data_IF_508813639108
#
_entry.id   IF_508813639108
#
_cell.length_a   1.000
_cell.length_b   1.000
_cell.length_c   1.000
_cell.angle_alpha   90.00
_cell.angle_beta   90.00
_cell.angle_gamma   90.00
#
_symmetry.space_group_name_H-M   'P 1'
#
loop_
_entity.id
_entity.type
_entity.pdbx_description
1 polymer ?
#
# COMPACT_ATOMS: atom_id res chain seq x y z
N UNK A 1 6.19 -14.12 -22.19
CA UNK A 1 7.84 -14.32 -22.55
C UNK A 1 8.52 -13.29 -22.56
N UNK A 2 9.60 -12.59 -22.80
CA UNK A 2 10.29 -11.23 -23.49
C UNK A 2 9.99 -11.93 -24.91
N UNK A 3 9.99 -12.52 -25.41
CA UNK A 3 10.21 -13.09 -27.09
C UNK A 3 8.70 -12.80 -27.71
N UNK A 4 7.31 -12.96 -26.85
CA UNK A 4 6.50 -13.13 -26.91
C UNK A 4 5.90 -11.64 -26.98
N UNK A 5 6.24 -10.65 -25.99
CA UNK A 5 6.44 -9.45 -26.40
C UNK A 5 6.92 -8.52 -27.09
N UNK A 6 8.08 -9.03 -27.36
CA UNK A 6 9.28 -8.70 -28.60
C UNK A 6 8.04 -9.00 -29.81
N UNK A 7 7.40 -9.80 -30.31
CA UNK A 7 6.56 -10.63 -31.27
C UNK A 7 5.62 -9.61 -31.84
N UNK A 8 4.94 -8.94 -30.53
CA UNK A 8 3.61 -8.13 -30.36
C UNK A 8 3.39 -6.77 -30.43
N UNK A 9 5.12 -6.41 -29.68
CA UNK A 9 5.07 -4.86 -29.64
C UNK A 9 6.86 -4.48 -30.31
N UNK A 10 7.04 -4.87 -31.86
CA UNK A 10 8.12 -4.85 -32.08
C UNK A 10 9.10 -3.20 -31.75
N UNK A 11 7.86 -2.43 -31.83
CA UNK A 11 8.38 -0.78 -32.14
C UNK A 11 8.69 -0.19 -30.17
N UNK A 12 8.32 -1.12 -29.58
CA UNK A 12 9.26 -1.20 -27.96
C UNK A 12 10.41 -1.39 -27.59
N UNK A 13 10.67 -2.34 -29.23
CA UNK A 13 12.35 -2.76 -28.80
C UNK A 13 13.26 -2.58 -30.04
N UNK A 14 12.72 -2.33 -30.70
CA UNK A 14 13.32 -1.83 -32.33
C UNK A 14 13.97 -0.31 -32.51
N UNK A 15 13.15 0.57 -31.19
CA UNK A 15 14.28 1.46 -30.68
C UNK A 15 15.05 1.91 -30.68
N UNK A 16 15.88 0.48 -29.79
CA UNK A 16 17.01 0.27 -29.38
C UNK A 16 17.91 -0.72 -30.02
N UNK A 17 17.75 -1.03 -31.37
CA UNK A 17 18.43 -1.64 -32.56
C UNK A 17 19.75 -1.11 -33.02
N UNK A 18 20.87 -1.29 -32.79
CA UNK A 18 21.96 -0.40 -33.10
C UNK A 18 22.64 0.44 -31.94
N UNK A 19 22.15 0.51 -30.50
CA UNK A 19 23.00 0.93 -30.14
C UNK A 19 23.94 0.44 -28.56
N UNK A 20 25.00 0.72 -29.04
CA UNK A 20 26.15 0.34 -28.36
C UNK A 20 25.56 0.61 -26.63
N UNK A 21 26.30 0.07 -25.77
CA UNK A 21 26.39 0.14 -24.74
C UNK A 21 27.16 0.74 -24.30
N UNK A 22 27.35 2.72 -24.08
CA UNK A 22 28.54 3.15 -23.78
C UNK A 22 29.15 3.07 -22.34
N UNK A 23 29.80 3.11 -21.62
CA UNK A 23 29.92 2.49 -19.83
C UNK A 23 29.67 4.47 -20.13
N UNK A 24 28.66 4.60 -19.16
CA UNK A 24 28.56 6.09 -18.72
C UNK A 24 27.01 6.79 -19.21
N UNK A 25 25.83 6.22 -19.61
CA UNK A 25 24.81 6.28 -19.41
C UNK A 25 23.82 5.75 -20.47
N UNK A 26 23.64 4.60 -21.08
CA UNK A 26 22.98 3.93 -22.05
C UNK A 26 21.92 3.61 -20.60
N UNK A 27 20.56 4.15 -20.46
CA UNK A 27 19.61 4.10 -19.43
C UNK A 27 19.09 2.45 -20.32
N UNK A 28 18.47 1.55 -19.41
CA UNK A 28 17.56 0.60 -20.16
C UNK A 28 16.28 1.00 -21.00
N UNK A 29 15.54 0.16 -21.62
CA UNK A 29 14.25 0.00 -22.04
C UNK A 29 13.45 0.99 -21.41
N UNK A 30 13.17 0.07 -20.05
CA UNK A 30 12.25 0.73 -19.10
C UNK A 30 12.56 2.18 -18.87
N UNK A 31 13.39 2.85 -18.82
CA UNK A 31 14.34 4.31 -18.33
C UNK A 31 13.92 4.85 -19.02
N UNK A 32 13.96 4.85 -20.96
CA UNK A 32 13.12 5.06 -21.83
C UNK A 32 12.16 5.37 -22.08
N UNK A 33 12.07 4.13 -21.52
CA UNK A 33 10.06 4.54 -21.24
C UNK A 33 9.33 5.71 -21.06
N UNK A 34 9.81 5.26 -19.27
CA UNK A 34 9.66 6.51 -18.23
C UNK A 34 9.80 7.57 -19.03
N UNK A 35 10.96 8.03 -19.86
CA UNK A 35 11.13 9.68 -20.28
C UNK A 35 10.13 9.46 -20.76
N UNK A 36 9.79 8.78 -22.18
CA UNK A 36 8.51 8.72 -22.78
C UNK A 36 7.00 9.04 -22.15
N UNK A 37 7.16 8.22 -21.11
CA UNK A 37 5.74 8.05 -20.21
C UNK A 37 5.70 9.19 -19.76
N UNK A 38 6.55 10.63 -19.27
CA UNK A 38 6.32 11.58 -18.43
C UNK A 38 5.80 12.76 -19.38
N UNK A 39 5.90 12.25 -20.73
CA UNK A 39 5.25 13.40 -21.82
C UNK A 39 3.89 13.13 -22.05
N UNK A 40 3.51 11.71 -22.09
CA UNK A 40 1.82 11.35 -22.47
C UNK A 40 1.01 11.25 -20.81
N UNK A 41 1.86 10.90 -19.99
CA UNK A 41 1.16 10.37 -18.40
C UNK A 41 1.69 11.66 -17.27
N UNK A 42 0.66 12.71 -17.06
CA UNK A 42 1.28 13.62 -16.12
C UNK A 42 1.88 12.93 -14.97
N UNK A 43 3.11 13.66 -14.64
CA UNK A 43 4.05 12.43 -13.43
C UNK A 43 4.40 11.28 -14.26
N UNK A 44 4.35 10.90 -15.01
CA UNK A 44 5.07 9.74 -15.89
C UNK A 44 4.36 8.37 -15.30
N UNK A 45 3.45 7.91 -14.61
CA UNK A 45 2.88 6.96 -13.90
C UNK A 45 1.41 7.39 -13.27
N UNK A 46 0.50 6.48 -13.30
CA UNK A 46 -0.26 6.25 -12.32
C UNK A 46 -0.60 6.84 -10.67
N UNK A 47 0.60 5.64 -10.04
CA UNK A 47 1.10 5.84 -8.77
C UNK A 47 2.03 6.68 -7.94
N UNK A 48 1.86 7.40 -7.25
CA UNK A 48 3.17 8.17 -6.33
C UNK A 48 4.37 7.01 -6.24
N UNK A 49 3.86 5.71 -5.54
CA UNK A 49 4.37 4.95 -4.79
C UNK A 49 5.16 4.22 -5.68
N UNK A 50 5.20 4.39 -6.60
CA UNK A 50 6.23 3.68 -8.36
C UNK A 50 6.75 4.44 -8.91
N UNK A 51 6.76 6.08 -8.38
CA UNK A 51 7.49 6.48 -9.36
C UNK A 51 8.91 6.34 -9.05
N UNK A 52 9.65 5.78 -10.20
CA UNK A 52 11.15 5.45 -10.35
C UNK A 52 12.16 6.39 -9.43
N UNK A 53 11.57 7.96 -9.29
CA UNK A 53 12.35 9.36 -9.15
C UNK A 53 12.16 8.44 -6.84
N UNK A 54 11.30 8.39 -6.42
CA UNK A 54 11.12 7.53 -5.40
C UNK A 54 12.42 6.70 -4.77
N UNK A 55 12.60 5.88 -5.69
CA UNK A 55 14.11 4.59 -5.56
C UNK A 55 15.29 4.99 -5.91
N UNK A 56 15.20 5.33 -7.57
CA UNK A 56 16.63 5.60 -7.81
C UNK A 56 16.66 6.24 -9.11
N UNK A 57 16.45 7.63 -8.97
CA UNK A 57 16.29 8.77 -10.35
C UNK A 57 17.05 8.28 -11.37
N UNK A 58 16.15 7.78 -13.20
CA UNK A 58 17.14 7.71 -13.66
C UNK A 58 17.58 6.36 -14.50
N UNK A 59 17.70 5.48 -12.71
CA UNK A 59 18.40 3.93 -12.62
C UNK A 59 17.61 3.30 -12.62
N UNK A 60 16.29 3.32 -12.19
CA UNK A 60 15.46 2.33 -11.84
C UNK A 60 14.66 1.81 -13.07
N UNK A 61 14.65 0.51 -13.01
CA UNK A 61 14.25 -0.56 -13.87
C UNK A 61 12.56 -0.11 -14.51
N UNK A 62 11.91 0.57 -13.61
CA UNK A 62 10.68 1.18 -14.09
C UNK A 62 9.16 0.06 -14.71
N UNK A 63 9.74 -0.52 -15.43
CA UNK A 63 8.79 -1.58 -15.85
C UNK A 63 8.90 -2.74 -16.06
N UNK A 64 7.74 -3.72 -15.84
CA UNK A 64 8.46 -5.54 -15.85
C UNK A 64 7.43 -5.95 -17.43
N UNK A 65 8.17 -6.59 -17.51
CA UNK A 65 7.62 -7.91 -18.20
C UNK A 65 6.91 -8.81 -18.11
N UNK A 66 7.73 -9.61 -16.74
CA UNK A 66 7.01 -10.71 -15.90
C UNK A 66 7.20 -10.37 -14.44
N UNK A 67 6.63 -11.02 -13.81
CA UNK A 67 6.76 -11.11 -12.29
C UNK A 67 6.06 -12.36 -11.74
N UNK A 68 6.90 -13.20 -10.91
CA UNK A 68 6.35 -14.51 -10.57
C UNK A 68 6.95 -14.21 -9.07
N UNK A 69 6.23 -15.26 -8.16
CA UNK A 69 6.96 -15.50 -6.54
C UNK A 69 7.21 -14.20 -6.45
N UNK A 70 8.36 -14.04 -5.62
CA UNK A 70 9.02 -12.38 -5.62
C UNK A 70 9.94 -11.85 -6.68
N UNK A 71 9.92 -12.56 -7.55
CA UNK A 71 10.55 -11.96 -8.74
C UNK A 71 9.94 -11.59 -9.55
N UNK A 72 10.83 -10.07 -10.19
CA UNK A 72 10.48 -9.26 -11.35
C UNK A 72 11.52 -9.62 -12.85
N UNK A 73 10.74 -9.60 -13.60
CA UNK A 73 11.44 -8.88 -15.18
C UNK A 73 11.70 -7.92 -15.53
N UNK A 74 12.14 -6.75 -15.78
CA UNK A 74 12.82 -6.18 -16.86
C UNK A 74 12.64 -5.95 -18.19
N UNK A 75 12.07 -4.80 -18.59
CA UNK A 75 12.34 -4.88 -20.30
C UNK A 75 13.47 -5.38 -21.16
N UNK A 76 14.45 -5.20 -20.10
CA UNK A 76 15.68 -5.76 -20.89
C UNK A 76 15.87 -7.18 -20.48
N UNK A 77 15.33 -8.12 -19.58
CA UNK A 77 15.01 -9.34 -19.51
C UNK A 77 16.03 -9.49 -18.30
N UNK A 78 16.41 -8.46 -17.12
CA UNK A 78 17.09 -8.76 -16.53
C UNK A 78 16.38 -8.81 -15.24
N UNK A 79 16.68 -10.16 -14.67
CA UNK A 79 16.08 -10.75 -12.87
C UNK A 79 16.04 -10.15 -11.63
N UNK A 80 15.21 -9.64 -11.06
CA UNK A 80 15.57 -9.14 -9.68
C UNK A 80 14.64 -9.97 -8.77
N UNK A 81 14.83 -9.73 -7.60
CA UNK A 81 14.31 -10.31 -6.26
C UNK A 81 13.51 -9.08 -5.77
N UNK A 82 11.78 -9.09 -5.19
CA UNK A 82 11.71 -7.83 -5.05
C UNK A 82 11.28 -7.66 -3.58
N UNK A 83 12.38 -7.16 -2.77
CA UNK A 83 12.58 -7.11 -1.23
C UNK A 83 12.26 -5.54 -1.09
N UNK A 84 11.01 -5.01 -1.65
CA UNK A 84 10.34 -3.78 -1.90
C UNK A 84 9.08 -4.36 -1.22
N UNK A 85 8.15 -3.59 -1.55
CA UNK A 85 7.40 -3.25 -1.74
C UNK A 85 6.16 -4.09 -2.08
N UNK A 86 6.65 -4.81 -2.98
CA UNK A 86 5.28 -6.34 -3.46
C UNK A 86 4.19 -5.63 -4.22
N UNK A 87 4.17 -4.82 -4.91
CA UNK A 87 2.79 -4.13 -5.86
C UNK A 87 2.27 -3.43 -4.68
N UNK A 88 2.75 -3.24 -3.88
CA UNK A 88 2.60 -2.20 -2.83
C UNK A 88 1.76 -2.58 -1.86
N UNK A 89 2.19 -4.21 -1.37
CA UNK A 89 2.01 -4.88 -0.70
C UNK A 89 0.44 -5.64 -1.07
N UNK A 90 0.31 -5.47 -2.55
CA UNK A 90 -0.93 -6.25 -3.01
C UNK A 90 -0.86 -7.65 -2.87
N UNK A 91 0.59 -8.17 -3.23
CA UNK A 91 0.95 -9.26 -3.13
C UNK A 91 1.52 -10.27 -2.30
N UNK A 92 0.07 -10.49 -1.29
CA UNK A 92 1.16 -11.34 0.08
C UNK A 92 0.89 -12.81 -0.17
N UNK A 93 0.66 -13.43 -1.37
CA UNK A 93 0.70 -14.72 -1.63
C UNK A 93 2.12 -14.88 -2.50
N UNK A 94 2.59 -13.76 -3.25
CA UNK A 94 3.72 -13.61 -4.28
C UNK A 94 2.83 -13.35 -5.54
N UNK A 95 3.59 -12.83 -6.74
CA UNK A 95 3.17 -12.37 -8.05
C UNK A 95 2.91 -13.78 -8.56
N UNK A 96 1.57 -13.84 -9.71
CA UNK A 96 1.13 -14.78 -10.35
C UNK A 96 1.04 -15.61 -9.66
N UNK A 97 0.58 -15.77 -8.41
CA UNK A 97 -0.15 -16.82 -7.78
C UNK A 97 -0.99 -17.97 -8.75
N UNK A 98 -0.55 -19.41 -8.96
CA UNK A 98 -0.76 -19.93 -10.31
C UNK A 98 -2.14 -20.37 -9.64
N UNK A 99 -2.97 -20.71 -8.04
CA UNK A 99 -4.41 -21.30 -8.30
C UNK A 99 -5.67 -19.57 -8.39
N UNK A 100 -4.58 -18.53 -7.93
CA UNK A 100 -6.00 -17.34 -8.17
C UNK A 100 -5.71 -17.24 -9.61
N UNK A 101 -4.12 -17.29 -10.93
CA UNK A 101 -4.94 -16.63 -11.84
C UNK A 101 -5.13 -18.01 -12.65
N UNK A 102 -5.58 -19.40 -12.35
CA UNK A 102 -6.34 -20.14 -12.85
C UNK A 102 -7.37 -19.85 -12.86
N UNK A 103 -8.07 -19.83 -11.04
CA UNK A 103 -9.57 -19.45 -10.95
C UNK A 103 -9.83 -18.28 -12.18
N UNK A 104 -9.14 -16.66 -12.19
CA UNK A 104 -9.43 -15.65 -12.92
C UNK A 104 -9.50 -16.46 -14.22
N UNK A 105 -8.19 -16.33 -14.80
CA UNK A 105 -8.13 -17.62 -16.22
C UNK A 105 -9.81 -18.00 -16.63
N UNK A 106 -10.13 -19.23 -16.03
CA UNK A 106 -11.23 -19.61 -16.02
C UNK A 106 -12.82 -19.08 -16.30
N UNK A 107 -12.91 -17.41 -15.19
CA UNK A 107 -13.83 -16.73 -15.45
C UNK A 107 -13.79 -15.91 -16.44
N UNK A 108 -12.44 -15.78 -17.15
CA UNK A 108 -12.32 -15.16 -18.46
C UNK A 108 -12.90 -15.72 -19.81
N UNK A 109 -12.67 -16.77 -19.94
CA UNK A 109 -13.32 -17.91 -20.78
C UNK A 109 -14.94 -17.71 -20.85
N UNK A 110 -15.47 -17.61 -19.43
CA UNK A 110 -16.73 -17.76 -19.49
C UNK A 110 -17.62 -16.24 -19.36
N UNK A 111 -16.79 -15.27 -19.49
CA UNK A 111 -17.50 -14.12 -19.84
C UNK A 111 -17.39 -13.22 -18.54
N UNK A 112 -16.48 -12.30 -18.78
CA UNK A 112 -15.92 -11.09 -17.42
C UNK A 112 -17.23 -10.65 -16.90
N UNK A 113 -17.94 -9.63 -18.01
CA UNK A 113 -19.11 -9.14 -17.61
C UNK A 113 -20.26 -9.50 -18.54
N UNK A 114 -21.58 -9.20 -17.95
CA UNK A 114 -23.39 -9.18 -18.76
C UNK A 114 -24.09 -8.52 -18.20
N UNK A 115 -25.14 -7.98 -19.04
CA UNK A 115 -26.44 -8.02 -18.60
C UNK A 115 -26.90 -8.36 -17.22
N UNK A 116 -26.69 -9.51 -16.94
CA UNK A 116 -26.91 -10.35 -15.50
C UNK A 116 -25.15 -9.73 -14.29
N UNK A 117 -25.67 -10.19 -13.11
CA UNK A 117 -24.64 -10.49 -11.86
C UNK A 117 -24.13 -12.04 -12.21
N UNK A 118 -23.08 -11.57 -11.18
CA UNK A 118 -21.96 -12.63 -11.30
C UNK A 118 -22.59 -13.25 -10.05
N UNK A 119 -22.42 -14.26 -9.69
CA UNK A 119 -22.86 -15.05 -8.33
C UNK A 119 -21.68 -14.80 -7.13
N UNK A 120 -20.39 -14.37 -7.85
CA UNK A 120 -18.99 -14.28 -7.38
C UNK A 120 -19.36 -13.52 -6.20
N UNK A 121 -19.47 -12.29 -6.52
CA UNK A 121 -19.84 -11.16 -5.94
C UNK A 121 -21.11 -11.47 -4.46
N UNK A 122 -21.98 -12.36 -4.39
CA UNK A 122 -22.67 -13.05 -3.31
C UNK A 122 -21.42 -13.86 -2.55
N UNK A 123 -20.99 -14.94 -2.84
CA UNK A 123 -20.15 -15.54 -2.30
C UNK A 123 -18.95 -14.92 -1.45
N UNK A 124 -18.42 -13.62 -2.20
CA UNK A 124 -17.62 -13.12 -1.57
C UNK A 124 -17.76 -12.63 -0.49
N UNK A 125 -18.97 -11.94 -0.67
CA UNK A 125 -19.89 -11.07 0.42
C UNK A 125 -19.64 -12.22 1.77
N UNK A 126 -20.58 -13.32 1.38
CA UNK A 126 -20.95 -14.57 2.33
C UNK A 126 -19.40 -14.72 3.32
N UNK A 127 -18.59 -14.77 2.42
CA UNK A 127 -17.34 -15.10 3.03
C UNK A 127 -16.48 -13.89 3.90
N UNK A 128 -16.79 -12.74 3.47
CA UNK A 128 -16.02 -11.63 4.12
C UNK A 128 -17.34 -11.69 5.39
N UNK A 129 -18.30 -11.84 5.66
CA UNK A 129 -19.03 -11.90 6.79
C UNK A 129 -18.75 -12.70 7.50
N UNK A 130 -18.53 -14.32 7.54
CA UNK A 130 -17.96 -15.45 8.02
C UNK A 130 -16.70 -15.16 8.96
N UNK A 131 -15.51 -14.21 8.01
CA UNK A 131 -14.98 -14.11 8.64
C UNK A 131 -14.89 -13.03 9.71
N UNK A 132 -15.77 -12.07 9.87
CA UNK A 132 -15.67 -10.67 10.36
C UNK A 132 -17.39 -10.98 10.74
N UNK A 133 -17.97 -12.05 12.06
CA UNK A 133 -19.34 -12.33 12.21
C UNK A 133 -19.84 -10.80 12.76
N UNK A 134 -19.25 -9.90 13.14
CA UNK A 134 -20.17 -8.77 13.73
C UNK A 134 -20.57 -7.48 12.46
N UNK A 135 -20.20 -8.01 11.07
CA UNK A 135 -20.41 -7.33 9.83
C UNK A 135 -21.79 -8.09 9.12
N UNK A 136 -22.74 -7.60 9.12
CA UNK A 136 -23.81 -8.25 8.42
C UNK A 136 -24.29 -7.71 6.84
N UNK A 137 -23.48 -7.00 6.04
CA UNK A 137 -23.52 -6.49 4.53
C UNK A 137 -22.26 -5.63 4.12
N UNK A 138 -22.24 -6.22 3.16
CA UNK A 138 -20.67 -5.63 2.58
C UNK A 138 -21.66 -5.09 1.12
N UNK A 139 -20.54 -4.26 0.85
CA UNK A 139 -19.98 -3.22 -0.70
C UNK A 139 -19.05 -3.77 -1.32
N UNK A 140 -18.88 -3.92 -2.64
CA UNK A 140 -17.68 -4.13 -2.99
C UNK A 140 -17.52 -3.09 -4.48
N UNK A 141 -15.93 -2.53 -4.45
CA UNK A 141 -15.44 -1.78 -5.04
C UNK A 141 -14.23 -2.36 -5.81
N UNK A 142 -13.16 -1.24 -6.61
CA UNK A 142 -12.43 -2.09 -6.91
C UNK A 142 -11.27 -1.31 -6.51
N UNK A 143 -10.97 -0.46 -6.12
CA UNK A 143 -10.06 1.09 -5.17
C UNK A 143 -10.15 0.92 -3.72
N UNK A 144 -8.94 0.86 -3.40
CA UNK A 144 -8.82 1.65 -1.70
C UNK A 144 -9.67 2.51 -1.77
N UNK A 145 -9.43 3.90 -2.98
CA UNK A 145 -9.74 4.92 -2.47
C UNK A 145 -11.45 4.89 -2.77
N UNK A 146 -11.99 4.31 -3.85
CA UNK A 146 -13.34 4.26 -3.91
C UNK A 146 -14.00 3.84 -2.54
N UNK A 147 -13.89 2.65 -2.29
CA UNK A 147 -14.06 2.12 -1.45
C UNK A 147 -13.80 3.23 0.56
N UNK A 148 -12.82 3.94 0.35
CA UNK A 148 -13.19 4.98 1.30
C UNK A 148 -14.40 5.83 1.30
N UNK A 149 -14.05 6.56 0.14
CA UNK A 149 -15.42 6.83 -0.32
C UNK A 149 -16.37 7.01 -0.11
N UNK A 150 -16.88 5.33 -0.58
CA UNK A 150 -17.93 4.82 -0.45
C UNK A 150 -18.43 4.85 0.90
N UNK A 151 -17.20 4.09 2.38
CA UNK A 151 -17.87 4.12 3.08
C UNK A 151 -18.10 5.56 4.15
N UNK A 152 -17.26 6.61 3.79
CA UNK A 152 -17.71 7.90 4.32
C UNK A 152 -19.46 8.13 4.02
N UNK A 153 -19.62 8.18 2.58
CA UNK A 153 -20.85 8.35 2.23
C UNK A 153 -21.81 7.88 3.24
N UNK A 154 -21.64 6.55 2.96
CA UNK A 154 -22.40 5.72 3.87
C UNK A 154 -22.86 5.99 5.11
N UNK A 155 -21.52 6.52 5.93
CA UNK A 155 -22.05 7.14 7.38
C UNK A 155 -22.31 8.20 7.73
N UNK A 156 -22.20 9.20 6.59
CA UNK A 156 -22.49 10.76 6.68
C UNK A 156 -24.18 10.52 6.44
N UNK A 157 -24.72 9.42 5.63
CA UNK A 157 -26.09 9.49 5.32
C UNK A 157 -26.90 8.44 6.30
N UNK A 158 -26.04 7.67 7.22
CA UNK A 158 -26.78 7.12 8.53
C UNK A 158 -27.01 7.91 9.71
N UNK A 159 -25.60 8.67 9.57
CA UNK A 159 -25.86 9.76 10.96
C UNK A 159 -26.28 11.06 10.89
N UNK A 160 -26.52 11.58 9.27
CA UNK A 160 -27.13 12.72 8.77
C UNK A 160 -26.39 13.97 8.93
N UNK A 161 -24.82 13.80 9.33
CA UNK A 161 -24.31 14.58 10.04
C UNK A 161 -22.39 14.49 8.71
N UNK A 162 -22.16 15.89 8.55
CA UNK A 162 -20.90 16.12 7.38
C UNK A 162 -19.76 15.80 7.72
N UNK A 163 -19.29 16.16 9.44
CA UNK A 163 -18.19 16.31 9.84
C UNK A 163 -17.21 14.91 10.15
N UNK A 164 -16.28 14.50 9.83
CA UNK A 164 -15.22 13.37 10.35
C UNK A 164 -13.96 13.88 11.44
N UNK A 165 -13.98 13.01 11.86
CA UNK A 165 -12.71 12.72 12.95
C UNK A 165 -12.25 11.66 11.99
N UNK A 166 -10.41 12.18 11.78
CA UNK A 166 -9.87 11.00 11.02
C UNK A 166 -8.62 10.86 11.67
N UNK A 167 -7.81 9.43 11.32
CA UNK A 167 -6.65 9.44 11.43
C UNK A 167 -5.80 8.18 10.85
N UNK A 168 -4.81 8.70 10.08
CA UNK A 168 -4.03 7.57 9.08
C UNK A 168 -4.48 8.19 7.22
N UNK A 169 -3.56 7.52 6.55
CA UNK A 169 -4.19 7.75 5.43
C UNK A 169 -5.33 7.03 4.63
N UNK A 170 -6.43 7.59 3.85
CA UNK A 170 -7.49 7.25 3.40
C UNK A 170 -7.53 7.38 1.81
N UNK A 171 -6.72 7.73 1.13
CA UNK A 171 -6.82 7.61 -0.31
C UNK A 171 -6.35 9.33 -0.97
N UNK A 172 -7.09 9.61 -1.71
CA UNK A 172 -6.49 10.95 -2.70
C UNK A 172 -8.43 11.50 -3.22
N UNK A 173 -9.39 10.77 -3.08
CA UNK A 173 -10.97 12.17 -3.10
C UNK A 173 -11.13 12.94 -2.31
N UNK A 174 -11.67 14.38 -2.70
CA UNK A 174 -12.20 15.30 -2.27
C UNK A 174 -12.20 15.42 -0.91
N UNK A 175 -13.12 14.42 -0.18
CA UNK A 175 -13.43 14.20 1.37
C UNK A 175 -12.18 13.92 2.00
N UNK A 176 -10.97 13.47 1.61
CA UNK A 176 -9.87 13.22 2.85
C UNK A 176 -9.15 14.23 2.22
N UNK A 177 -8.99 14.60 1.28
CA UNK A 177 -7.70 15.71 1.03
C UNK A 177 -8.30 17.64 1.53
N UNK A 178 -9.53 17.32 1.64
CA UNK A 178 -10.12 18.68 1.97
C UNK A 178 -9.74 18.97 3.28
N UNK A 179 -9.17 18.40 4.38
CA UNK A 179 -8.54 18.46 5.79
C UNK A 179 -6.76 19.41 5.09
N UNK A 180 -6.56 19.22 4.18
CA UNK A 180 -5.47 20.31 4.08
C UNK A 180 -6.14 22.20 3.62
N UNK A 181 -7.59 21.85 3.48
CA UNK A 181 -7.98 23.07 3.23
C UNK A 181 -8.04 24.33 4.25
N UNK A 182 -7.60 24.06 5.75
CA UNK A 182 -7.70 24.55 6.60
C UNK A 182 -6.14 24.98 6.67
N UNK A 183 -5.18 24.12 6.86
CA UNK A 183 -3.66 24.08 7.37
C UNK A 183 -3.18 23.38 5.78
N UNK A 184 -2.45 23.62 4.85
CA UNK A 184 -1.80 22.59 3.44
C UNK A 184 -0.99 22.21 4.35
N UNK A 185 -0.57 21.65 5.58
CA UNK A 185 0.42 20.70 6.40
C UNK A 185 -0.66 19.60 7.43
N UNK A 186 -1.63 20.35 7.36
CA UNK A 186 -2.50 19.13 8.37
C UNK A 186 -2.64 17.50 7.51
N UNK A 187 -2.04 16.86 6.39
CA UNK A 187 -1.82 15.76 6.26
C UNK A 187 -0.16 15.56 6.03
N UNK A 188 0.55 16.45 6.56
CA UNK A 188 1.71 15.81 6.87
C UNK A 188 2.16 14.51 7.27
N UNK A 189 1.52 14.33 8.65
CA UNK A 189 1.90 13.55 9.66
C UNK A 189 0.56 12.30 9.48
N UNK A 190 0.08 12.25 8.70
CA UNK A 190 -1.05 11.05 8.05
C UNK A 190 -0.69 10.81 6.43
N UNK A 191 1.08 10.66 6.05
CA UNK A 191 1.49 9.95 4.94
C UNK A 191 1.78 10.92 3.65
N UNK A 192 1.38 12.22 3.78
CA UNK A 192 1.44 13.17 2.41
C UNK A 192 2.18 14.16 2.74
N UNK A 193 3.52 14.21 3.32
CA UNK A 193 3.96 15.59 3.16
C UNK A 193 4.02 16.46 1.99
N UNK A 194 3.45 17.05 2.22
CA UNK A 194 3.49 18.94 1.21
C UNK A 194 2.44 18.18 0.01
N UNK A 195 1.20 18.02 0.13
CA UNK A 195 0.44 17.78 -0.34
C UNK A 195 -0.29 18.98 -0.53
N UNK A 196 -0.57 19.93 -1.79
CA UNK A 196 -1.46 20.94 -1.69
C UNK A 196 -3.24 20.53 -2.57
N UNK A 197 -4.39 20.94 -1.24
CA UNK A 197 -5.28 20.87 -1.90
C UNK A 197 -5.93 21.32 -3.10
N UNK A 198 -5.50 21.76 -4.20
CA UNK A 198 -5.66 22.37 -5.64
C UNK A 198 -6.84 21.33 -6.14
N UNK A 199 -7.58 21.92 -6.29
CA UNK A 199 -8.90 21.58 -6.82
C UNK A 199 -10.18 20.82 -6.42
N UNK A 200 -9.39 20.68 -4.85
CA UNK A 200 -10.99 20.26 -3.97
C UNK A 200 -11.99 21.83 -3.32
N UNK A 201 -12.90 21.17 -3.35
CA UNK A 201 -14.19 22.18 -3.18
C UNK A 201 -13.86 23.02 -2.18
N UNK A 202 -13.94 24.33 -2.04
CA UNK A 202 -13.34 25.28 -0.72
C UNK A 202 -14.60 25.31 0.23
N UNK A 203 -15.83 24.75 0.26
CA UNK A 203 -17.13 24.44 1.18
C UNK A 203 -16.79 23.12 2.10
N UNK A 204 -16.07 22.36 1.52
CA UNK A 204 -16.00 21.20 2.25
C UNK A 204 -14.47 21.23 3.22
N UNK A 205 -14.11 22.56 3.63
CA UNK A 205 -13.22 23.00 4.65
C UNK A 205 -13.97 22.90 5.64
N UNK A 206 -13.28 22.26 6.78
CA UNK A 206 -13.94 21.90 8.10
C UNK A 206 -14.52 20.96 8.62
N UNK A 207 -14.82 20.07 7.72
CA UNK A 207 -15.44 18.48 7.73
C UNK A 207 -14.64 17.62 7.80
N UNK A 208 -13.44 17.80 7.91
CA UNK A 208 -11.92 17.08 8.27
C UNK A 208 -11.47 17.44 9.26
N UNK A 209 -11.40 16.47 10.27
CA UNK A 209 -10.68 16.98 11.62
C UNK A 209 -9.83 15.76 11.95
N UNK A 210 -8.33 16.03 12.33
CA UNK A 210 -7.46 15.19 12.25
C UNK A 210 -7.17 14.84 13.61
N UNK A 211 -7.02 13.79 14.26
CA UNK A 211 -6.72 13.54 15.38
C UNK A 211 -5.03 12.91 15.18
N UNK A 212 -3.97 12.42 16.54
CA UNK A 212 -3.24 11.80 15.60
C UNK A 212 -3.37 10.49 17.05
N UNK A 213 -2.07 9.49 16.53
CA UNK A 213 -2.44 7.91 16.83
C UNK A 213 -2.46 7.68 18.17
N UNK A 214 -2.86 7.05 18.79
CA UNK A 214 -2.69 7.27 20.28
C UNK A 214 -2.61 8.53 21.21
N UNK A 215 -3.34 9.50 20.73
CA UNK A 215 -3.76 10.78 21.82
C UNK A 215 -5.05 10.79 21.71
N UNK A 216 -6.20 9.89 22.44
CA UNK A 216 -7.22 9.98 22.93
C UNK A 216 -8.17 10.96 23.35
N UNK A 217 -6.74 11.98 24.19
CA UNK A 217 -7.44 13.48 24.58
C UNK A 217 -8.20 14.42 23.02
N UNK A 218 -6.87 14.38 22.33
CA UNK A 218 -7.60 15.08 20.80
C UNK A 218 -9.00 14.88 20.53
N UNK A 219 -9.12 13.68 20.38
CA UNK A 219 -10.10 13.10 19.86
C UNK A 219 -11.46 13.44 20.61
N UNK A 220 -11.41 13.41 22.01
CA UNK A 220 -12.75 13.75 22.96
C UNK A 220 -12.32 15.48 22.59
N UNK A 221 -11.69 15.87 22.96
CA UNK A 221 -11.53 17.43 22.34
C UNK A 221 -12.23 17.87 21.15
N UNK A 222 -12.07 16.94 19.68
CA UNK A 222 -12.74 17.19 18.97
C UNK A 222 -14.50 16.62 18.88
N UNK A 223 -15.05 15.42 19.10
CA UNK A 223 -15.90 15.21 19.61
C UNK A 223 -16.90 16.23 20.70
N UNK A 224 -16.21 16.93 21.86
CA UNK A 224 -16.67 17.96 22.64
C UNK A 224 -17.15 19.18 21.77
N UNK A 225 -15.97 19.66 20.90
CA UNK A 225 -16.59 20.82 20.29
C UNK A 225 -17.19 20.77 18.74
N UNK A 226 -17.47 19.79 18.39
CA UNK A 226 -18.08 19.63 16.58
C UNK A 226 -19.36 18.35 16.92
N UNK A 227 -19.70 18.58 15.83
CA UNK A 227 -21.11 17.31 15.21
C UNK A 227 -20.10 16.75 14.77
N UNK A 228 -19.99 16.06 15.19
CA UNK A 228 -19.01 14.82 14.83
C UNK A 228 -19.95 13.68 14.51
N UNK A 229 -19.87 12.64 13.07
CA UNK A 229 -21.31 11.73 12.49
C UNK A 229 -20.28 10.42 12.23
N UNK A 230 -18.59 10.39 12.39
CA UNK A 230 -17.63 9.71 11.50
C UNK A 230 -16.71 9.90 12.14
N UNK A 231 -16.27 8.99 13.07
CA UNK A 231 -14.88 8.46 13.39
C UNK A 231 -13.68 7.68 12.22
N UNK A 232 -12.88 8.11 11.77
CA UNK A 232 -12.39 7.39 10.82
C UNK A 232 -10.69 7.09 10.95
N UNK A 233 -10.21 5.79 11.50
CA UNK A 233 -8.80 5.98 11.25
C UNK A 233 -8.46 4.16 10.84
N UNK A 234 -6.87 3.77 10.35
CA UNK A 234 -6.13 3.07 10.50
C UNK A 234 -6.19 2.53 11.97
N UNK A 235 -6.24 1.22 11.95
CA UNK A 235 -6.49 0.26 13.39
C UNK A 235 -4.80 0.47 13.57
N UNK A 236 -3.98 0.01 13.10
CA UNK A 236 -2.67 0.50 13.00
C UNK A 236 -1.58 0.81 11.85
N UNK A 237 -0.17 1.31 12.14
CA UNK A 237 0.52 1.44 10.61
C UNK A 237 1.41 1.41 11.27
N UNK A 238 2.28 2.48 12.30
CA UNK A 238 3.56 2.81 12.13
C UNK A 238 3.65 2.37 13.89
N UNK A 239 3.09 2.17 14.61
CA UNK A 239 2.63 2.01 15.88
C UNK A 239 1.61 1.26 16.59
N UNK A 240 1.94 0.98 17.37
CA UNK A 240 1.16 -0.39 17.75
C UNK A 240 -0.36 0.62 19.43
N UNK A 241 -1.38 0.33 18.97
CA UNK A 241 -2.03 1.10 20.17
C UNK A 241 -1.40 0.51 21.37
N UNK A 242 -1.83 2.41 22.53
CA UNK A 242 -1.00 1.87 23.62
C UNK A 242 -2.43 2.26 24.81
N UNK A 243 -2.27 1.53 26.01
CA UNK A 243 -3.33 2.19 27.01
C UNK A 243 -4.64 2.40 26.56
N UNK A 244 -5.13 1.47 25.83
CA UNK A 244 -6.70 0.90 25.76
C UNK A 244 -6.98 2.04 24.87
N UNK A 245 -6.43 2.51 23.88
CA UNK A 245 -7.14 3.75 22.73
C UNK A 245 -7.60 2.96 21.86
N UNK A 246 -7.95 2.12 21.57
CA UNK A 246 -9.17 1.21 20.53
C UNK A 246 -10.48 1.03 21.10
N UNK A 247 -10.09 0.95 22.40
CA UNK A 247 -11.02 0.77 23.44
C UNK A 247 -11.74 2.17 23.36
N UNK A 248 -10.47 3.26 24.19
CA UNK A 248 -11.32 4.46 23.73
C UNK A 248 -11.94 4.64 22.94
N UNK A 249 -11.36 4.72 21.98
CA UNK A 249 -11.89 5.23 20.23
C UNK A 249 -13.28 4.53 20.35
N UNK A 250 -13.72 3.08 20.54
CA UNK A 250 -14.70 2.76 20.39
C UNK A 250 -15.62 3.11 21.73
N UNK A 251 -15.64 3.38 22.14
CA UNK A 251 -16.53 4.17 23.77
C UNK A 251 -17.18 5.22 23.38
N UNK A 252 -16.32 6.03 22.72
CA UNK A 252 -16.47 7.63 22.46
C UNK A 252 -17.55 7.73 21.34
N UNK A 253 -16.81 6.84 20.16
CA UNK A 253 -18.33 6.60 19.23
C UNK A 253 -19.28 6.06 19.69
N UNK A 254 -19.77 4.97 20.47
CA UNK A 254 -20.83 4.42 20.45
C UNK A 254 -21.52 5.14 21.69
N UNK A 255 -20.42 6.38 22.73
CA UNK A 255 -21.56 7.23 23.56
C UNK A 255 -22.00 8.67 23.12
N UNK A 256 -21.51 8.72 21.54
CA UNK A 256 -21.97 9.98 20.84
C UNK A 256 -22.91 9.55 19.66
N UNK A 257 -23.53 8.24 19.58
CA UNK A 257 -24.01 7.67 18.06
C UNK A 257 -23.08 7.83 17.05
N UNK A 258 -21.80 8.03 17.04
CA UNK A 258 -20.77 8.12 15.65
C UNK A 258 -20.48 6.65 15.36
N UNK A 259 -20.33 6.78 13.90
CA UNK A 259 -20.14 5.62 13.39
C UNK A 259 -18.61 5.37 13.05
N UNK A 260 -17.69 4.28 13.65
CA UNK A 260 -16.70 3.63 13.82
C UNK A 260 -16.52 3.32 12.66
N UNK A 261 -15.28 3.83 11.39
CA UNK A 261 -14.98 3.11 10.69
C UNK A 261 -13.71 2.92 10.57
N UNK A 262 -13.21 1.37 10.48
CA UNK A 262 -11.97 0.84 9.86
C UNK A 262 -11.07 1.10 8.86
N UNK A 263 -10.11 1.37 8.46
CA UNK A 263 -9.53 1.17 7.37
C UNK A 263 -8.37 0.41 7.44
N UNK A 264 -8.77 -0.80 7.40
CA UNK A 264 -8.18 -1.95 6.61
C UNK A 264 -7.10 -2.32 5.39
N UNK A 265 -7.43 -1.15 4.81
CA UNK A 265 -6.78 -1.41 3.26
C UNK A 265 -5.38 -1.51 3.12
N UNK A 266 -4.38 -1.35 3.80
CA UNK A 266 -2.94 -1.83 4.47
C UNK A 266 -2.89 -3.04 5.31
N UNK A 267 -3.75 -2.67 6.65
CA UNK A 267 -3.56 -4.08 7.27
C UNK A 267 -4.26 -5.09 7.61
N UNK A 268 -5.11 -5.05 6.88
CA UNK A 268 -6.13 -6.39 6.90
C UNK A 268 -5.52 -7.53 6.43
N UNK A 269 -5.75 -9.01 6.38
CA UNK A 269 -4.87 -9.93 6.33
C UNK A 269 -3.78 -10.04 6.27
N UNK A 270 -2.92 -9.29 7.04
CA UNK A 270 -1.30 -9.48 7.27
C UNK A 270 -0.76 -10.12 9.01
N UNK A 271 -1.89 -9.91 9.81
CA UNK A 271 -1.63 -10.33 11.21
C UNK A 271 -2.47 -11.28 11.42
N UNK A 272 -4.26 -11.45 11.09
CA UNK A 272 -4.58 -12.17 11.46
C UNK A 272 -5.43 -12.54 10.05
N UNK A 273 -6.29 -13.71 9.90
CA UNK A 273 -7.31 -13.74 8.93
C UNK A 273 -8.59 -12.68 8.54
N UNK A 274 -8.56 -12.09 8.07
CA UNK A 274 -9.67 -10.60 8.43
C UNK A 274 -8.65 -9.39 8.78
N UNK A 275 -9.74 -8.49 9.49
CA UNK A 275 -8.89 -7.29 9.81
C UNK A 275 -7.96 -7.46 11.09
N UNK A 276 -7.33 -6.41 10.84
CA UNK A 276 -6.52 -6.31 12.29
C UNK A 276 -7.18 -6.31 13.74
N UNK A 277 -8.00 -5.45 13.67
CA UNK A 277 -9.03 -4.97 14.71
C UNK A 277 -9.25 -6.22 15.80
N UNK A 278 -9.50 -7.80 15.12
CA UNK A 278 -9.81 -8.50 15.21
C UNK A 278 -8.76 -9.22 16.72
N UNK A 279 -7.26 -8.71 16.13
CA UNK A 279 -6.10 -8.75 16.86
C UNK A 279 -6.58 -8.37 18.66
N UNK A 280 -6.67 -7.45 18.78
CA UNK A 280 -6.95 -6.09 19.64
C UNK A 280 -9.12 -6.32 20.50
N UNK A 281 -9.70 -7.06 19.74
CA UNK A 281 -11.06 -7.13 19.98
C UNK A 281 -11.92 -6.60 20.25
N UNK A 282 -11.56 -5.05 19.28
CA UNK A 282 -12.38 -3.86 18.93
C UNK A 282 -13.18 -3.99 17.75
N UNK A 283 -14.19 -4.00 17.78
CA UNK A 283 -15.04 -4.13 16.51
C UNK A 283 -15.43 -2.59 15.82
N UNK A 284 -15.76 -2.55 14.77
CA UNK A 284 -15.90 -1.23 14.26
C UNK A 284 -17.10 -1.29 14.10
N UNK A 285 -18.20 -0.18 13.36
CA UNK A 285 -19.64 -0.27 12.59
C UNK A 285 -19.10 -0.52 11.05
N UNK A 286 -18.22 -0.13 10.61
CA UNK A 286 -17.45 -0.11 9.39
C UNK A 286 -16.46 -0.81 8.90
N UNK A 287 -15.67 -1.62 7.81
CA UNK A 287 -14.69 -1.76 7.96
C UNK A 287 -13.71 -1.43 6.71
N UNK A 288 -12.82 -1.29 5.64
CA UNK A 288 -12.72 -1.26 4.60
C UNK A 288 -11.32 -2.15 3.99
N UNK A 289 -11.55 -2.78 3.23
CA UNK A 289 -10.71 -4.14 2.83
C UNK A 289 -9.89 -3.20 1.45
N UNK A 290 -8.77 -3.92 0.62
CA UNK A 290 -8.47 -3.68 -0.48
C UNK A 290 -7.00 -4.29 -0.40
N UNK A 291 -6.13 -4.11 -1.31
CA UNK A 291 -4.85 -4.77 -1.37
C UNK A 291 -4.70 -5.97 -1.52
N UNK A 292 -4.32 -6.67 -0.81
CA UNK A 292 -3.89 -8.16 -0.04
C UNK A 292 -5.51 -9.02 -0.78
N UNK A 293 -6.24 -8.69 -0.55
CA UNK A 293 -7.72 -9.65 -0.77
C UNK A 293 -7.55 -10.08 -2.14
N UNK A 294 -7.28 -9.58 -2.84
CA UNK A 294 -6.76 -9.64 -4.55
C UNK A 294 -5.67 -10.13 -5.41
N UNK A 295 -5.01 -10.14 -4.28
CA UNK A 295 -3.56 -10.81 -4.24
C UNK A 295 -2.91 -9.69 -5.87
N UNK A 296 -3.14 -8.81 -5.89
CA UNK A 296 -2.81 -8.43 -7.82
C UNK A 296 -3.73 -7.78 -8.02
N UNK A 297 -5.29 -8.33 -8.56
CA UNK A 297 -5.99 -8.16 -8.83
C UNK A 297 -7.33 -6.88 -7.88
N UNK A 298 -7.39 -6.29 -8.67
CA UNK A 298 -8.33 -5.29 -8.42
C UNK A 298 -10.13 -5.64 -7.98
N UNK A 299 -9.78 -5.39 -6.59
CA UNK A 299 -10.66 -5.58 -5.62
C UNK A 299 -10.85 -4.94 -4.48
N UNK A 300 -12.37 -4.52 -3.82
CA UNK A 300 -11.95 -3.96 -2.57
C UNK A 300 -13.63 -4.15 -1.53
N UNK A 301 -13.43 -3.68 -0.61
CA UNK A 301 -15.14 -4.22 -0.08
C UNK A 301 -15.12 -3.21 1.70
N UNK A 302 -16.53 -2.92 1.34
CA UNK A 302 -16.96 -1.76 2.47
C UNK A 302 -17.66 -3.26 3.12
N UNK A 303 -17.10 -3.60 4.70
CA UNK A 303 -18.59 -4.04 5.29
C UNK A 303 -19.15 -3.74 6.49
N UNK A 304 -20.10 -3.13 7.17
CA UNK A 304 -20.49 -2.87 8.28
C UNK A 304 -21.76 -3.97 8.73
N UNK A 305 -22.12 -3.25 10.20
CA UNK A 305 -23.65 -3.66 10.78
C UNK A 305 -24.58 -3.03 9.87
N UNK A 306 -25.92 -3.87 10.00
CA UNK A 306 -27.09 -3.67 9.02
C UNK A 306 -27.43 -1.99 9.04
N UNK A 307 -27.82 -1.83 10.37
CA UNK A 307 -28.12 -0.30 11.20
C UNK A 307 -27.33 0.64 10.18
N UNK A 308 -26.06 0.44 10.00
CA UNK A 308 -25.03 1.59 8.88
C UNK A 308 -25.61 1.18 7.77
N UNK A 309 -25.39 -0.07 7.02
CA UNK A 309 -25.01 -0.30 5.32
C UNK A 309 -26.43 0.00 5.23
N UNK A 310 -27.33 -0.69 5.61
CA UNK A 310 -28.72 0.38 4.88
C UNK A 310 -29.06 1.69 4.54
N UNK A 311 -28.38 2.56 5.17
CA UNK A 311 -28.21 3.75 4.58
C UNK A 311 -27.75 3.82 2.97
N UNK A 312 -27.09 2.68 2.16
CA UNK A 312 -26.81 2.89 1.00
C UNK A 312 -27.86 2.63 0.40
N UNK A 313 -29.12 2.48 0.56
CA UNK A 313 -30.46 2.24 -0.04
C UNK A 313 -30.75 4.17 -0.24
N UNK A 314 -30.83 5.01 0.36
CA UNK A 314 -30.92 6.05 0.47
C UNK A 314 -30.17 7.35 -0.47
N UNK A 315 -28.85 6.68 -0.41
CA UNK A 315 -27.69 7.50 -1.49
C UNK A 315 -27.35 6.66 -2.72
N UNK A 316 -27.16 7.54 -3.54
CA UNK A 316 -26.48 6.87 -5.14
C UNK A 316 -25.01 6.41 -4.93
N UNK A 317 -24.79 5.01 -4.79
CA UNK A 317 -23.65 4.39 -4.79
C UNK A 317 -23.61 3.43 -6.07
N UNK A 318 -23.20 3.64 -6.96
CA UNK A 318 -23.24 2.79 -8.24
C UNK A 318 -22.25 2.89 -9.48
N UNK A 319 -21.25 1.55 -9.83
CA UNK A 319 -20.18 1.99 -10.68
C UNK A 319 -20.16 0.93 -11.53
N UNK A 320 -20.34 0.88 -13.02
CA UNK A 320 -20.50 -0.28 -13.79
C UNK A 320 -19.27 -1.79 -13.65
N UNK A 321 -18.06 -1.23 -13.38
CA UNK A 321 -16.78 -2.60 -13.32
C UNK A 321 -16.86 -2.49 -11.80
N UNK A 322 -18.30 -2.20 -11.06
CA UNK A 322 -17.90 -3.29 -9.66
C UNK A 322 -18.93 -4.61 -9.47
N UNK A 323 -19.34 -4.44 -11.00
CA UNK A 323 -19.99 -6.00 -11.46
C UNK A 323 -19.28 -6.58 -12.09
N UNK A 324 -17.97 -6.87 -12.26
CA UNK A 324 -17.01 -7.80 -13.42
C UNK A 324 -16.66 -8.35 -11.86
N UNK A 325 -16.86 -9.82 -13.20
CA UNK A 325 -16.08 -10.90 -12.12
C UNK A 325 -14.74 -11.59 -11.99
N UNK A 326 -13.87 -11.07 -12.29
CA UNK A 326 -12.65 -11.11 -12.27
C UNK A 326 -12.09 -10.61 -10.72
N UNK A 327 -12.57 -9.56 -10.28
CA UNK A 327 -12.31 -8.97 -9.08
C UNK A 327 -12.48 -9.87 -7.71
N UNK A 328 -13.92 -10.73 -7.52
CA UNK A 328 -14.87 -11.06 -6.46
C UNK A 328 -14.37 -12.70 -6.94
N UNK A 329 -13.85 -12.98 -7.95
CA UNK A 329 -13.17 -14.68 -8.11
C UNK A 329 -11.76 -14.83 -7.53
N UNK A 330 -11.20 -13.57 -8.00
CA UNK A 330 -9.64 -13.46 -7.34
C UNK A 330 -9.55 -13.29 -5.63
N UNK A 331 -10.26 -12.82 -5.14
CA UNK A 331 -10.25 -12.26 -3.80
C UNK A 331 -10.96 -13.89 -2.99
N UNK A 332 -11.80 -14.45 -3.46
CA UNK A 332 -12.51 -15.99 -3.09
C UNK A 332 -11.20 -16.86 -3.12
N UNK A 333 -10.41 -16.68 -4.18
CA UNK A 333 -9.22 -18.13 -4.35
C UNK A 333 -8.14 -17.35 -3.39
N UNK A 334 -7.64 -16.07 -3.26
CA UNK A 334 -7.03 -15.83 -2.47
C UNK A 334 -7.34 -16.06 -0.95
N UNK A 335 -8.21 -15.85 -0.53
CA UNK A 335 -8.89 -16.30 0.73
C UNK A 335 -8.82 -17.45 1.02
N UNK A 336 -9.03 -18.81 0.20
CA UNK A 336 -9.00 -20.03 0.54
C UNK A 336 -7.55 -20.25 0.56
N UNK A 337 -6.41 -19.95 -0.29
CA UNK A 337 -5.27 -20.16 -0.17
C UNK A 337 -4.76 -19.46 1.63
N UNK A 338 -4.72 -18.38 1.43
CA UNK A 338 -4.10 -17.61 2.98
C UNK A 338 -4.73 -18.48 4.28
N UNK A 339 -6.11 -19.15 4.01
CA UNK A 339 -6.82 -19.61 5.16
C UNK A 339 -5.75 -20.97 5.30
N UNK A 340 -5.73 -21.81 4.27
CA UNK A 340 -4.95 -22.48 3.84
C UNK A 340 -3.33 -23.46 4.30
N UNK A 341 -3.22 -22.15 3.75
CA UNK A 341 -1.30 -21.83 4.28
C UNK A 341 -1.33 -21.09 5.38
N UNK A 342 -2.06 -20.38 6.24
CA UNK A 342 -1.87 -19.56 7.39
C UNK A 342 -0.85 -17.86 6.61
N UNK A 343 -0.94 -17.61 5.78
CA UNK A 343 -0.16 -16.29 5.51
C UNK A 343 -0.08 -15.73 5.90
N UNK A 344 -0.68 -15.06 6.80
CA UNK A 344 -0.33 -14.34 7.85
C UNK A 344 0.36 -14.53 8.91
N UNK A 345 0.24 -15.48 9.28
CA UNK A 345 1.45 -16.29 10.25
C UNK A 345 2.47 -16.35 9.88
N UNK A 346 3.09 -16.40 8.87
CA UNK A 346 4.39 -16.52 8.02
C UNK A 346 4.74 -15.45 7.97
N UNK A 347 4.00 -14.91 6.87
CA UNK A 347 4.42 -13.16 6.76
C UNK A 347 4.92 -12.11 7.93
N UNK A 348 3.75 -12.33 8.87
CA UNK A 348 4.27 -11.77 10.19
C UNK A 348 6.00 -12.08 10.99
N UNK A 349 6.04 -13.45 10.91
CA UNK A 349 7.17 -14.13 11.22
C UNK A 349 8.27 -13.74 10.49
N UNK A 350 8.17 -13.83 9.39
CA UNK A 350 9.10 -13.35 8.17
C UNK A 350 9.65 -11.73 8.48
N UNK A 351 8.13 -11.11 8.30
CA UNK A 351 8.45 -9.72 8.92
C UNK A 351 9.41 -9.43 10.26
N UNK A 352 9.30 -10.33 11.24
CA UNK A 352 9.61 -9.53 12.53
C UNK A 352 11.03 -9.92 12.47
N UNK A 353 11.34 -11.12 11.53
CA UNK A 353 12.80 -12.06 11.45
C UNK A 353 13.64 -10.56 10.52
N UNK A 354 13.14 -10.16 9.46
CA UNK A 354 13.74 -8.91 8.87
C UNK A 354 14.19 -8.07 9.73
N UNK A 355 13.20 -7.57 10.54
CA UNK A 355 12.99 -6.13 11.22
C UNK A 355 14.75 -6.94 12.66
N UNK A 356 14.59 -7.65 13.07
CA UNK A 356 15.40 -8.12 14.21
C UNK A 356 17.04 -8.30 13.49
N UNK A 357 17.10 -8.91 12.32
CA UNK A 357 18.20 -8.27 11.48
C UNK A 357 18.95 -7.39 10.77
N UNK A 358 18.19 -6.53 10.39
CA UNK A 358 18.09 -4.91 10.16
C UNK A 358 18.54 -4.35 11.42
N UNK A 359 18.17 -5.04 12.42
CA UNK A 359 18.80 -4.28 13.89
C UNK A 359 20.04 -4.58 14.02
N UNK A 360 20.40 -6.04 14.28
CA UNK A 360 21.67 -6.54 14.52
C UNK A 360 22.04 -6.36 13.37
N UNK A 361 22.15 -6.03 12.11
CA UNK A 361 23.02 -5.51 11.07
C UNK A 361 23.98 -3.88 11.74
N UNK A 362 22.83 -2.82 11.88
CA UNK A 362 23.26 -1.66 12.26
C UNK A 362 24.24 -1.47 13.36
N UNK A 363 23.43 -2.54 14.59
CA UNK A 363 24.16 -2.87 15.46
C UNK A 363 25.69 -3.01 15.70
N UNK A 364 26.07 -3.96 14.73
CA UNK A 364 27.50 -4.64 13.87
C UNK A 364 27.96 -3.30 13.43
N UNK A 365 27.84 -2.49 13.13
CA UNK A 365 28.43 -1.18 12.44
C UNK A 365 28.20 0.16 13.53
N UNK A 366 27.66 0.05 14.37
CA UNK A 366 27.21 1.71 15.09
C UNK A 366 26.25 2.07 14.37
N UNK A 367 25.12 1.39 13.38
CA UNK A 367 24.51 2.56 13.00
C UNK A 367 23.34 3.11 14.00
N UNK A 368 22.48 4.28 14.11
CA UNK A 368 21.24 4.23 14.95
C UNK A 368 20.31 3.84 13.97
N UNK A 369 19.49 3.06 14.28
CA UNK A 369 18.15 2.66 13.07
C UNK A 369 16.94 2.25 14.20
N UNK A 370 15.67 3.03 13.25
CA UNK A 370 14.41 2.75 14.37
C UNK A 370 13.84 1.64 12.80
N UNK A 371 13.11 0.93 13.97
CA UNK A 371 12.33 -0.39 13.02
C UNK A 371 11.05 -0.13 13.30
N UNK A 372 10.24 0.39 12.53
CA UNK A 372 8.42 0.39 12.61
C UNK A 372 7.78 -0.10 11.38
N UNK A 373 6.42 0.30 11.36
CA UNK A 373 5.52 -0.40 10.45
C UNK A 373 5.06 -1.60 11.33
N UNK A 374 3.70 -2.58 10.44
CA UNK A 374 3.33 -3.70 10.76
C UNK A 374 4.38 -4.39 10.28
N UNK A 375 4.67 -5.94 11.00
CA UNK A 375 5.74 -6.65 11.06
C UNK A 375 5.93 -7.02 9.08
N UNK A 376 4.29 -7.56 8.65
CA UNK A 376 4.85 -7.94 7.28
C UNK A 376 4.96 -6.63 6.37
N UNK A 377 4.97 -5.94 6.74
CA UNK A 377 5.00 -4.34 6.29
C UNK A 377 6.36 -3.77 7.01
N UNK A 378 7.01 -3.89 7.54
CA UNK A 378 8.48 -3.59 8.05
C UNK A 378 9.40 -2.62 7.43
N UNK A 379 9.52 -1.55 7.68
CA UNK A 379 10.95 -0.38 6.98
C UNK A 379 11.50 -0.21 8.76
N UNK A 380 12.35 0.57 7.91
CA UNK A 380 13.36 1.37 8.94
C UNK A 380 13.87 2.60 8.69
N UNK A 381 14.85 3.32 9.05
CA UNK A 381 15.21 4.87 9.69
C UNK A 381 16.65 4.97 9.83
N UNK A 382 17.56 5.42 9.69
CA UNK A 382 18.17 5.81 10.07
C UNK A 382 18.49 6.96 10.39
N UNK A 383 18.46 7.44 11.43
CA UNK A 383 18.01 8.94 11.79
C UNK A 383 19.09 9.88 11.56
N UNK A 384 20.05 10.23 10.70
CA UNK A 384 21.03 10.81 10.31
C UNK A 384 20.95 11.98 9.30
N UNK A 385 21.37 13.13 9.47
CA UNK A 385 20.96 14.09 8.11
C UNK A 385 21.46 13.89 6.80
N UNK A 386 22.31 12.32 6.42
CA UNK A 386 22.54 11.76 5.36
C UNK A 386 21.23 10.79 4.43
N UNK A 387 20.25 10.43 5.62
CA UNK A 387 19.27 9.66 5.51
C UNK A 387 18.67 9.63 4.11
N UNK A 388 18.32 10.88 3.51
CA UNK A 388 18.16 10.46 1.91
C UNK A 388 19.24 9.53 0.49
N UNK A 389 20.48 9.93 1.45
CA UNK A 389 21.49 9.79 -0.10
C UNK A 389 21.96 8.36 0.83
N UNK A 390 21.81 7.72 2.20
CA UNK A 390 21.78 6.44 2.28
C UNK A 390 21.00 5.41 1.83
N UNK A 391 19.49 6.28 1.98
CA UNK A 391 18.34 5.13 1.43
C UNK A 391 18.63 5.09 -0.83
N UNK A 392 19.35 6.34 -0.95
CA UNK A 392 19.52 6.27 -2.26
C UNK A 392 20.96 5.08 -2.47
N UNK A 393 22.07 4.80 -2.10
CA UNK A 393 23.08 4.58 -1.73
C UNK A 393 22.62 2.74 -1.33
N UNK A 394 21.98 2.34 -0.53
CA UNK A 394 21.12 1.26 -0.10
C UNK A 394 20.37 0.27 -1.67
N UNK A 395 19.43 1.72 -2.70
CA UNK A 395 18.58 1.08 -3.28
C UNK A 395 19.77 0.73 -4.82
N UNK A 396 20.83 1.57 -4.53
CA UNK A 396 21.44 1.43 -6.04
C UNK A 396 22.43 0.21 -5.80
N UNK A 397 23.16 0.20 -4.85
CA UNK A 397 23.63 -1.47 -4.47
C UNK A 397 23.40 -2.45 -4.70
N UNK A 398 22.14 -2.63 -4.11
CA UNK A 398 20.75 -3.56 -4.12
C UNK A 398 21.19 -4.40 -5.15
N UNK A 399 20.50 -2.85 -6.09
CA UNK A 399 19.61 -3.19 -7.51
C UNK A 399 21.00 -4.06 -8.71
N UNK A 400 22.55 -3.21 -8.16
CA UNK A 400 23.53 -4.04 -8.76
C UNK A 400 23.53 -5.77 -8.51
N UNK A 401 23.11 -6.15 -7.35
CA UNK A 401 23.14 -7.45 -6.97
C UNK A 401 21.54 -8.14 -7.01
N UNK A 402 20.79 -7.86 -8.08
CA UNK A 402 19.74 -8.16 -8.61
C UNK A 402 18.10 -8.05 -7.34
N UNK A 403 18.58 -7.21 -6.29
CA UNK A 403 17.54 -6.75 -5.42
C UNK A 403 16.67 -5.32 -6.28
N UNK A 404 15.44 -5.63 -6.15
CA UNK A 404 15.01 -4.16 -5.53
C UNK A 404 14.44 -4.11 -4.73
N UNK A 405 15.15 -2.97 -3.73
CA UNK A 405 15.27 -2.92 -2.36
C UNK A 405 15.42 -1.54 -1.77
N UNK A 406 14.78 -1.44 -0.68
CA UNK A 406 14.90 -0.37 -0.08
C UNK A 406 15.06 0.13 1.42
N UNK A 407 14.39 0.72 1.99
CA UNK A 407 14.20 1.13 3.18
C UNK A 407 12.90 0.16 4.13
N UNK A 408 12.60 -0.76 2.90
CA UNK A 408 11.14 -1.27 3.72
C UNK A 408 10.99 -2.61 2.76
N UNK A 409 10.49 -3.63 3.74
CA UNK A 409 10.21 -4.94 3.01
C UNK A 409 8.15 -5.30 2.92
N UNK A 410 7.88 -5.35 2.23
CA UNK A 410 6.60 -5.85 1.75
C UNK A 410 6.80 -6.94 1.80
N UNK A 411 6.05 -7.89 2.93
CA UNK A 411 6.20 -9.48 2.55
C UNK A 411 5.11 -10.12 2.33
N UNK A 412 5.45 -11.10 1.61
CA UNK A 412 4.98 -12.21 0.92
C UNK A 412 5.41 -13.61 1.53
N UNK A 413 4.28 -14.25 1.19
CA UNK A 413 4.50 -15.53 1.00
C UNK A 413 6.01 -16.61 0.16
N UNK A 414 6.12 -15.53 -0.60
CA UNK A 414 7.79 -16.60 -1.44
C UNK A 414 9.13 -15.68 -0.78
N UNK A 415 8.94 -14.89 0.31
CA UNK A 415 9.85 -14.52 0.63
C UNK A 415 10.36 -15.75 2.04
N UNK A 416 11.29 -16.97 1.13
CA UNK A 416 11.67 -18.10 2.42
C UNK A 416 13.34 -17.61 2.65
N UNK A 417 13.97 -18.18 3.65
CA UNK A 417 14.98 -18.12 4.42
C UNK A 417 16.10 -18.14 3.33
N UNK A 418 16.21 -18.86 2.47
CA UNK A 418 17.56 -18.31 1.48
C UNK A 418 17.53 -17.26 0.91
N UNK A 419 16.18 -16.46 0.61
CA UNK A 419 16.38 -15.42 -0.33
C UNK A 419 16.61 -13.81 0.74
N UNK A 420 16.08 -13.93 1.69
CA UNK A 420 16.01 -13.36 2.94
C UNK A 420 17.96 -13.47 3.25
N UNK A 421 18.31 -14.47 3.45
CA UNK A 421 19.81 -15.14 4.15
C UNK A 421 20.85 -13.88 3.19
N UNK A 422 20.22 -14.27 1.42
CA UNK A 422 21.49 -13.57 0.71
C UNK A 422 20.92 -12.08 0.72
N UNK A 423 20.25 -11.48 1.21
CA UNK A 423 19.33 -10.16 1.07
C UNK A 423 20.56 -9.47 1.75
N UNK A 424 20.59 -10.17 3.34
CA UNK A 424 20.86 -9.70 4.46
C UNK A 424 22.77 -9.88 4.03
N UNK A 425 23.20 -11.32 3.24
CA UNK A 425 24.78 -11.03 3.14
C UNK A 425 25.08 -10.12 2.10
N UNK A 426 24.13 -9.17 1.17
CA UNK A 426 24.32 -8.07 -0.26
C UNK A 426 24.11 -6.67 0.74
N UNK A 427 23.26 -7.06 1.81
CA UNK A 427 23.15 -5.51 2.52
C UNK A 427 24.54 -5.15 3.64
N UNK A 428 25.09 -6.50 3.99
CA UNK A 428 25.79 -6.57 5.39
C UNK A 428 27.06 -5.08 4.62
N UNK A 429 28.06 -5.28 3.55
CA UNK A 429 28.50 -4.41 3.11
C UNK A 429 28.35 -2.87 2.77
N UNK A 430 26.58 -2.81 2.37
CA UNK A 430 26.44 -1.21 2.31
C UNK A 430 26.09 -0.75 3.74
N UNK A 431 26.02 -1.33 4.81
CA UNK A 431 25.88 -0.93 5.91
C UNK A 431 27.55 -0.56 6.64
N UNK A 432 28.42 -1.04 6.35
CA UNK A 432 29.64 -0.86 6.30
C UNK A 432 30.09 0.71 5.85
N UNK A 433 29.54 0.34 4.48
CA UNK A 433 30.09 1.64 3.58
C UNK A 433 29.64 2.53 4.14
N UNK A 434 27.81 2.75 4.48
CA UNK A 434 27.14 3.50 5.47
C UNK A 434 27.96 4.10 6.83
N UNK A 435 28.46 3.07 7.57
CA UNK A 435 29.11 3.60 8.88
C UNK A 435 30.75 3.89 8.40
N UNK A 436 31.41 3.83 7.51
CA UNK A 436 32.39 4.55 6.87
C UNK A 436 32.29 5.94 6.61
N UNK A 437 30.87 6.23 6.01
CA UNK A 437 30.40 7.28 5.79
C UNK A 437 29.92 8.80 6.35
N UNK A 438 29.49 7.85 7.93
CA UNK A 438 29.76 8.56 9.25
C UNK A 438 30.34 8.78 10.17
N UNK A 439 31.67 8.14 9.69
CA UNK A 439 33.47 8.48 9.94
C UNK A 439 34.19 9.29 9.25
N UNK A 440 33.38 9.71 8.28
CA UNK A 440 33.94 10.95 7.64
C UNK A 440 33.79 10.71 5.77
N UNK A 441 33.75 9.29 5.46
CA UNK A 441 33.68 9.58 3.62
C UNK A 441 32.52 9.90 3.30
N UNK A 442 33.03 10.50 2.29
CA UNK A 442 31.92 11.42 1.67
C UNK A 442 31.36 10.49 0.40
N UNK A 443 29.86 10.21 1.03
CA UNK A 443 28.92 9.60 0.31
C UNK A 443 28.76 9.87 -1.12
N UNK A 444 28.54 11.26 -1.52
CA UNK A 444 28.39 11.97 -2.86
C UNK A 444 29.20 11.28 -3.65
N UNK A 445 30.61 10.83 -3.50
CA UNK A 445 31.34 10.22 -4.21
C UNK A 445 30.70 8.83 -4.64
N UNK A 446 30.21 8.37 -4.21
CA UNK A 446 29.37 6.72 -4.20
C UNK A 446 28.08 6.86 -4.46
N UNK A 447 27.17 7.86 -5.28
CA UNK A 447 25.94 7.92 -5.38
C UNK A 447 26.64 7.81 -7.43
N UNK A 448 26.20 7.03 -8.24
CA UNK A 448 25.98 7.22 -9.75
C UNK A 448 25.01 8.24 -10.39
N UNK A 449 23.79 8.86 -9.13
CA UNK A 449 23.13 9.60 -9.78
C UNK A 449 22.33 10.10 -8.79
N UNK A 450 21.24 11.04 -9.42
CA UNK A 450 20.82 12.32 -8.35
C UNK A 450 19.94 11.46 -6.66
N UNK A 451 20.10 12.30 -5.89
CA UNK A 451 19.54 11.18 -4.39
C UNK A 451 17.99 11.05 -5.16
N UNK A 452 17.17 9.96 -4.33
CA UNK A 452 16.04 9.20 -4.46
C UNK A 452 14.94 11.35 -3.74
N UNK A 453 13.67 10.73 -4.25
CA UNK A 453 12.97 11.98 -3.65
C UNK A 453 12.01 11.70 -1.81
N UNK A 454 11.83 12.36 -1.48
CA UNK A 454 11.27 11.98 -0.30
C UNK A 454 9.63 12.97 -0.18
N UNK A 455 8.57 12.88 -0.31
CA UNK A 455 7.39 13.15 0.18
C UNK A 455 6.44 13.54 -1.14
N UNK A 456 5.39 14.40 -1.00
CA UNK A 456 4.84 14.44 -2.45
C UNK A 456 5.54 15.64 -3.39
N UNK A 457 6.64 15.72 -4.14
CA UNK A 457 7.05 16.67 -4.88
C UNK A 457 6.82 16.30 -6.94
N UNK A 458 6.10 17.72 -7.17
CA UNK A 458 6.24 17.70 -8.39
C UNK A 458 7.48 17.36 -9.32
N UNK A 459 7.31 16.38 -10.07
CA UNK A 459 8.34 15.98 -11.02
C UNK A 459 7.87 16.80 -12.80
N UNK A 460 8.99 17.81 -12.93
CA UNK A 460 8.71 18.74 -14.33
C UNK A 460 9.42 18.18 -15.05
#
# INVERSE_FOLDING_TARGET
DVLELKQSHPEYFEANKGIKRNEGADFGIGQKLYKRAKKLIPGGNMLLSKRPDMFLPDQWPSYFSKAKGCKVWDLDGNEYIDMSIMGIGTNILGYGHPEVDDAVRKVVEQGNMSTFNCPEEVYLAERLIEIHPWADMVRLARTGGEANAISIRIARAATGKDKVAFCGYHGWHDWYLSANLGDDSTLDGHLLPGLEPKGVPQNLKGTMLPFNYNKIEELEAIVANHDIGVIKMEVSRNVEPKDGFLEGVRKIATDNNIVLIFDECTSGFRQTFGGLHKKYGVSPDMAVFSKALGNGYAISAVIGIQEVMEATQSTFISSTFWTERIGPTAALKTLEVMEREKSWERITATGKDIGKRWQVLAEKYMLPIEISGLPALVNFNIPVDNWLKYKTLITQEMLKKGFLASNSVYVCTEHINAIIDKYFEHLDSVFETISDCEDGRNVDDLLDGPVCHAGFKRLN
#
